data_IF_819124151950
#
_entry.id   IF_819124151950
#
_cell.length_a   1.000
_cell.length_b   1.000
_cell.length_c   1.000
_cell.angle_alpha   90.00
_cell.angle_beta   90.00
_cell.angle_gamma   90.00
#
_symmetry.space_group_name_H-M   'P 1'
#
loop_
_entity.id
_entity.type
_entity.pdbx_description
1 polymer ?
#
# COMPACT_ATOMS: atom_id res chain seq x y z
N UNK A 1 -25.76 -10.97 25.94
CA UNK A 1 -24.97 -10.05 24.82
C UNK A 1 -24.60 -8.78 25.99
N UNK A 2 -22.97 -8.32 25.27
CA UNK A 2 -22.39 -7.24 25.91
C UNK A 2 -23.39 -6.05 24.75
N UNK A 3 -22.94 -5.04 25.71
CA UNK A 3 -23.68 -3.87 24.83
C UNK A 3 -22.41 -3.05 23.70
N UNK A 4 -22.68 -2.53 22.44
CA UNK A 4 -22.04 -1.94 21.97
C UNK A 4 -21.19 -0.89 22.54
N UNK A 5 -20.04 -0.96 23.04
CA UNK A 5 -19.77 0.12 23.24
C UNK A 5 -18.80 1.03 22.19
N UNK A 6 -19.07 2.30 21.83
CA UNK A 6 -18.78 3.13 21.60
C UNK A 6 -16.93 3.50 21.57
N UNK A 7 -16.20 3.53 21.20
CA UNK A 7 -15.05 4.24 21.09
C UNK A 7 -14.57 4.85 20.15
N UNK A 8 -14.22 6.22 20.70
CA UNK A 8 -13.57 7.35 19.53
C UNK A 8 -12.51 7.16 19.47
N UNK A 9 -12.01 7.44 18.65
CA UNK A 9 -10.49 7.17 17.84
C UNK A 9 -10.08 8.00 16.66
N UNK A 10 -9.11 8.90 17.59
CA UNK A 10 -8.61 10.22 17.13
C UNK A 10 -7.13 9.21 16.47
N UNK A 11 -6.54 9.81 15.39
CA UNK A 11 -5.33 9.39 14.96
C UNK A 11 -4.52 10.89 14.77
N UNK A 12 -3.54 10.58 14.43
CA UNK A 12 -2.28 11.76 13.86
C UNK A 12 -2.54 12.07 12.31
N UNK A 13 -2.28 13.21 12.11
CA UNK A 13 -2.73 13.75 10.89
C UNK A 13 -1.67 13.61 10.24
N UNK A 14 -1.12 12.68 8.78
CA UNK A 14 0.01 12.95 7.99
C UNK A 14 -0.17 13.44 7.20
N UNK A 15 1.27 14.29 6.68
CA UNK A 15 1.32 15.13 5.70
C UNK A 15 1.90 14.36 4.42
N UNK A 16 1.19 14.57 3.23
CA UNK A 16 0.92 13.97 2.04
C UNK A 16 0.46 13.78 0.71
N UNK A 17 0.15 12.67 -0.17
CA UNK A 17 -0.67 12.54 -0.93
C UNK A 17 -0.92 11.10 -0.92
N UNK A 18 -2.55 10.68 -1.55
CA UNK A 18 -2.37 9.76 -1.53
C UNK A 18 -1.74 9.00 -2.98
N UNK A 19 -1.38 7.71 -3.10
CA UNK A 19 -0.40 7.08 -4.42
C UNK A 19 -0.94 7.68 -5.49
N UNK A 20 -2.22 7.46 -6.13
CA UNK A 20 -2.56 8.10 -7.22
C UNK A 20 -2.48 9.78 -7.52
N UNK A 21 -2.18 10.31 -6.71
CA UNK A 21 -2.30 12.09 -6.95
C UNK A 21 -0.75 12.32 -6.97
N UNK A 22 0.34 11.35 -6.11
CA UNK A 22 1.42 11.28 -5.96
C UNK A 22 2.94 11.11 -7.37
N UNK A 23 1.87 9.79 -7.77
CA UNK A 23 2.21 9.37 -8.71
C UNK A 23 2.01 10.07 -10.42
N UNK A 24 1.10 10.93 -10.07
CA UNK A 24 0.51 11.91 -11.39
C UNK A 24 1.29 13.16 -11.23
N UNK A 25 2.25 13.47 -10.07
CA UNK A 25 2.93 14.56 -9.57
C UNK A 25 4.14 14.06 -10.40
N UNK A 26 4.64 12.59 -10.47
CA UNK A 26 5.66 12.25 -10.74
C UNK A 26 5.92 12.06 -12.21
N UNK A 27 6.77 13.31 -12.60
CA UNK A 27 7.42 13.73 -13.64
C UNK A 27 8.35 13.00 -14.31
N UNK A 28 9.32 12.24 -13.59
CA UNK A 28 10.84 11.75 -13.64
C UNK A 28 10.34 10.45 -13.28
N UNK A 29 11.95 9.31 -13.95
CA UNK A 29 11.62 8.06 -13.74
C UNK A 29 12.41 8.22 -12.08
N UNK A 30 13.08 9.02 -11.98
CA UNK A 30 13.53 8.94 -10.20
C UNK A 30 12.41 9.32 -9.35
N UNK A 31 11.91 10.25 -9.78
CA UNK A 31 10.35 10.34 -9.13
C UNK A 31 9.51 9.37 -8.28
N UNK A 32 9.59 8.53 -9.78
CA UNK A 32 8.47 7.29 -9.74
C UNK A 32 9.03 6.07 -9.07
N UNK A 33 10.85 5.76 -9.57
CA UNK A 33 11.57 4.83 -8.43
C UNK A 33 11.59 5.13 -7.33
N UNK A 34 11.44 6.26 -6.47
CA UNK A 34 11.17 6.65 -5.19
C UNK A 34 10.28 6.72 -4.73
N UNK A 35 8.93 6.98 -5.30
CA UNK A 35 7.52 6.24 -4.93
C UNK A 35 7.35 4.90 -4.62
N UNK A 36 7.43 4.08 -5.80
CA UNK A 36 7.71 2.46 -5.65
C UNK A 36 8.11 1.78 -4.44
N UNK A 37 9.67 2.14 -4.30
CA UNK A 37 10.13 1.97 -3.26
C UNK A 37 9.59 2.30 -1.93
N UNK A 38 8.89 3.38 -1.44
CA UNK A 38 8.52 3.68 -0.32
C UNK A 38 6.86 2.45 -0.66
N UNK A 39 6.31 2.47 -1.47
CA UNK A 39 5.22 1.19 -1.60
C UNK A 39 5.65 -0.18 -0.95
N UNK A 40 6.84 -0.46 -1.66
CA UNK A 40 7.54 -1.86 -1.53
C UNK A 40 7.99 -1.77 -0.19
N UNK A 41 8.84 -1.07 0.36
CA UNK A 41 8.86 -0.73 1.94
C UNK A 41 7.80 -1.10 3.00
N UNK A 42 7.25 0.05 2.53
CA UNK A 42 5.30 -0.08 3.10
C UNK A 42 4.91 -1.78 3.11
N UNK A 43 4.94 -2.60 2.14
CA UNK A 43 4.71 -4.13 1.97
C UNK A 43 5.66 -4.70 2.63
N UNK A 44 6.66 -4.63 3.00
CA UNK A 44 7.85 -5.36 3.34
C UNK A 44 7.26 -4.84 5.09
N UNK A 45 6.79 -4.11 5.65
CA UNK A 45 6.72 -4.30 6.63
C UNK A 45 5.25 -4.15 7.22
N UNK A 46 4.08 -4.43 6.64
CA UNK A 46 2.79 -5.18 6.76
C UNK A 46 3.34 -6.94 6.43
N UNK A 47 4.23 -7.42 5.96
CA UNK A 47 4.99 -8.46 6.12
C UNK A 47 5.17 -8.47 7.16
N UNK A 48 6.05 -8.19 7.63
CA UNK A 48 6.96 -8.06 9.37
C UNK A 48 6.30 -7.82 10.34
N UNK A 49 4.93 -7.50 10.00
CA UNK A 49 3.81 -7.10 11.10
C UNK A 49 2.70 -8.34 11.19
N UNK A 50 2.77 -9.10 9.84
CA UNK A 50 1.64 -10.09 9.72
C UNK A 50 0.54 -9.74 9.52
N UNK A 51 0.45 -7.79 9.09
CA UNK A 51 -0.88 -7.29 8.92
C UNK A 51 -1.58 -7.59 7.64
N UNK A 52 -2.65 -8.28 7.71
CA UNK A 52 -3.55 -8.30 6.47
C UNK A 52 -4.41 -6.90 6.24
N UNK A 53 -4.26 -6.48 5.24
CA UNK A 53 -4.99 -5.21 4.79
C UNK A 53 -6.21 -5.70 4.01
N UNK A 54 -7.18 -5.83 4.56
CA UNK A 54 -8.86 -6.39 3.41
C UNK A 54 -9.04 -5.42 2.39
N UNK A 55 -9.01 -3.80 2.82
CA UNK A 55 -9.03 -3.45 1.66
C UNK A 55 -7.80 -2.04 1.00
N UNK A 56 -6.85 -3.34 0.89
CA UNK A 56 -5.34 -2.66 0.45
C UNK A 56 -5.50 -2.14 -1.10
N UNK A 57 -5.54 -0.83 -1.26
CA UNK A 57 -5.55 -0.34 -2.49
C UNK A 57 -5.27 0.75 -2.65
N UNK A 58 -4.39 1.28 -4.30
CA UNK A 58 -3.68 2.81 -4.03
C UNK A 58 -4.17 3.77 -3.76
N UNK A 59 -5.82 3.86 -3.71
CA UNK A 59 -6.34 5.02 -2.52
C UNK A 59 -6.08 4.95 -0.71
N UNK A 60 -5.72 4.25 -0.53
CA UNK A 60 -5.31 4.05 0.71
C UNK A 60 -4.14 3.91 0.70
N UNK A 61 -3.03 3.77 0.28
CA UNK A 61 -1.62 4.29 -0.13
C UNK A 61 -1.38 5.75 0.83
N UNK A 62 -0.64 5.86 1.09
CA UNK A 62 -0.32 7.52 1.33
C UNK A 62 1.34 7.89 1.57
N UNK A 63 1.86 8.85 0.36
CA UNK A 63 3.12 8.81 0.34
C UNK A 63 3.50 10.31 1.03
N UNK A 64 4.30 9.96 2.05
CA UNK A 64 4.71 11.04 3.08
C UNK A 64 5.52 12.03 2.08
N UNK A 65 5.58 13.32 2.35
CA UNK A 65 5.99 14.61 1.86
C UNK A 65 7.72 14.91 2.75
N UNK A 66 7.45 14.11 3.95
CA UNK A 66 8.61 14.59 4.82
C UNK A 66 9.69 13.61 4.89
N UNK A 67 9.57 12.34 3.76
CA UNK A 67 10.24 10.82 4.32
C UNK A 67 9.29 10.33 2.84
N UNK A 68 10.36 11.08 1.87
CA UNK A 68 9.71 10.56 0.18
C UNK A 68 9.83 8.82 -0.34
N UNK A 69 10.51 8.30 0.32
CA UNK A 69 11.32 7.03 0.87
C UNK A 69 10.27 6.14 1.72
N UNK A 70 9.15 6.92 2.17
CA UNK A 70 8.50 6.28 3.34
C UNK A 70 6.91 6.05 2.60
N UNK A 71 5.97 5.51 3.01
CA UNK A 71 4.61 5.53 2.65
C UNK A 71 3.43 4.86 3.75
N UNK A 72 2.78 5.21 3.77
CA UNK A 72 1.33 4.71 5.17
C UNK A 72 0.88 4.33 4.40
N UNK A 73 -0.09 3.35 5.26
CA UNK A 73 -1.66 2.80 4.52
C UNK A 73 -2.59 3.70 5.69
N UNK A 74 -3.39 4.34 4.97
CA UNK A 74 -5.11 4.61 5.27
C UNK A 74 -5.77 3.66 5.67
N UNK A 75 -6.89 3.93 6.41
CA UNK A 75 -8.68 3.16 6.43
C UNK A 75 -7.76 1.77 7.31
N UNK A 76 -7.22 1.78 8.55
CA UNK A 76 -6.52 0.75 9.26
C UNK A 76 -7.81 -0.12 9.99
N UNK A 77 -9.22 0.20 10.00
CA UNK A 77 -10.10 -0.13 11.16
C UNK A 77 -10.05 -1.75 10.39
N UNK A 78 -10.08 -2.14 9.04
CA UNK A 78 -10.00 -3.64 8.64
C UNK A 78 -8.84 -4.26 8.61
N UNK A 79 -7.61 -3.37 9.19
CA UNK A 79 -6.94 -4.39 9.27
C UNK A 79 -6.77 -5.89 10.49
N UNK A 80 -6.09 -6.89 9.97
CA UNK A 80 -6.42 -8.05 10.78
C UNK A 80 -4.91 -8.61 10.88
N UNK A 81 -4.64 -9.76 11.98
CA UNK A 81 -3.50 -10.08 12.19
C UNK A 81 -3.47 -11.80 12.28
N UNK A 82 -4.12 -12.44 10.73
CA UNK A 82 -4.17 -14.06 11.11
C UNK A 82 -3.31 -14.76 11.55
N UNK A 83 -3.52 -15.86 11.77
CA UNK A 83 -2.47 -16.75 12.47
C UNK A 83 -1.53 -17.45 10.88
N UNK A 84 -2.24 -17.20 9.58
CA UNK A 84 -1.17 -17.93 8.29
C UNK A 84 0.20 -17.28 8.71
N UNK A 85 1.11 -17.98 7.25
CA UNK A 85 2.39 -17.37 7.24
C UNK A 85 2.46 -16.28 6.85
N UNK A 86 3.49 -15.17 6.76
CA UNK A 86 3.84 -13.71 6.49
C UNK A 86 3.73 -13.94 5.14
N UNK A 87 4.68 -14.86 4.22
CA UNK A 87 4.49 -15.20 2.69
C UNK A 87 2.91 -14.75 2.41
N UNK A 88 2.04 -15.95 2.81
CA UNK A 88 0.85 -16.02 1.94
C UNK A 88 0.02 -14.20 2.44
N UNK A 89 0.74 -13.65 3.48
CA UNK A 89 -0.12 -12.48 4.33
C UNK A 89 0.59 -11.60 2.70
N UNK A 90 1.72 -11.49 2.61
CA UNK A 90 2.35 -10.55 1.80
C UNK A 90 1.85 -10.42 0.27
N UNK A 91 1.81 -12.17 0.14
CA UNK A 91 0.88 -12.28 -1.24
C UNK A 91 -0.45 -11.69 -1.52
N UNK A 92 -1.01 -12.00 -0.87
CA UNK A 92 -2.31 -11.27 -0.31
C UNK A 92 -3.04 -9.87 -0.83
N UNK A 93 -1.70 -9.00 0.23
CA UNK A 93 -1.79 -7.97 -0.01
C UNK A 93 -1.38 -7.36 -1.01
N UNK A 94 -0.18 -7.78 -1.70
CA UNK A 94 0.73 -7.49 -2.63
C UNK A 94 -0.53 -7.71 -4.05
N UNK A 95 -1.00 -9.26 -4.36
CA UNK A 95 -2.25 -9.35 -5.23
C UNK A 95 -3.56 -8.10 -5.24
N UNK A 96 -3.40 -7.51 -4.17
CA UNK A 96 -4.50 -6.73 -3.88
C UNK A 96 -4.14 -5.35 -4.53
N UNK A 97 -3.29 -5.24 -3.89
CA UNK A 97 -2.65 -3.90 -4.78
C UNK A 97 -2.40 -3.71 -5.70
N UNK A 98 -1.82 -4.55 -6.90
CA UNK A 98 -1.36 -5.11 -8.37
C UNK A 98 -2.43 -4.81 -8.77
N UNK A 99 -3.58 -5.41 -8.58
CA UNK A 99 -4.94 -5.13 -9.29
C UNK A 99 -5.92 -4.19 -8.65
N UNK A 100 -5.66 -3.78 -8.03
CA UNK A 100 -6.24 -2.21 -8.05
C UNK A 100 -5.05 -0.73 -9.08
N UNK A 101 -3.68 -1.00 -8.49
CA UNK A 101 -2.66 -0.59 -9.79
C UNK A 101 -3.14 -0.35 -11.05
N UNK A 102 -3.45 -1.63 -11.29
CA UNK A 102 -3.50 -2.06 -12.77
C UNK A 102 -5.12 -2.40 -12.90
N UNK A 103 -5.82 -1.83 -12.55
CA UNK A 103 -7.44 -1.59 -12.57
C UNK A 103 -7.52 0.09 -13.35
N UNK A 104 -8.13 0.21 -14.86
CA UNK A 104 -8.84 0.94 -15.44
C UNK A 104 -9.45 2.49 -14.34
N UNK A 105 -10.04 2.46 -13.73
CA UNK A 105 -10.94 2.90 -12.55
C UNK A 105 -9.81 3.95 -11.70
N UNK A 106 -8.68 3.45 -11.44
CA UNK A 106 -7.60 4.67 -10.49
C UNK A 106 -7.29 6.02 -11.64
N UNK A 107 -7.70 5.92 -12.91
CA UNK A 107 -7.58 7.53 -13.56
C UNK A 107 -6.15 7.74 -13.41
N UNK A 108 -5.09 6.71 -13.23
CA UNK A 108 -4.06 6.72 -13.37
C UNK A 108 -2.98 7.93 -14.88
N UNK A 109 -2.68 8.82 -14.91
CA UNK A 109 -2.05 9.02 -15.94
C UNK A 109 -1.12 8.68 -16.36
N UNK A 110 -0.25 7.46 -16.11
CA UNK A 110 0.71 6.99 -16.02
C UNK A 110 0.79 5.25 -15.77
N UNK A 111 0.76 4.16 -16.83
CA UNK A 111 0.64 2.79 -15.93
C UNK A 111 1.46 2.45 -15.58
N UNK A 112 2.32 1.92 -14.38
CA UNK A 112 3.01 1.52 -13.91
C UNK A 112 4.02 0.18 -15.07
N UNK A 113 5.55 0.04 -15.57
CA UNK A 113 6.06 -0.27 -15.72
C UNK A 113 6.06 -1.92 -15.19
N UNK A 114 6.16 -3.37 -16.13
CA UNK A 114 6.48 -4.12 -15.76
C UNK A 114 7.82 -4.31 -14.58
N UNK A 115 8.51 -3.83 -14.77
CA UNK A 115 9.92 -3.73 -13.36
C UNK A 115 9.16 -3.46 -12.22
N UNK A 116 8.31 -1.88 -12.59
CA UNK A 116 7.65 -1.56 -11.03
C UNK A 116 6.43 -2.42 -10.53
N UNK A 117 5.74 -3.38 -11.48
CA UNK A 117 4.97 -4.74 -11.18
C UNK A 117 5.82 -5.42 -10.09
N UNK A 118 6.74 -5.92 -10.86
CA UNK A 118 7.79 -6.73 -10.44
C UNK A 118 8.00 -6.54 -9.19
N UNK A 119 8.47 -5.44 -9.28
CA UNK A 119 9.49 -5.03 -7.66
C UNK A 119 8.45 -5.38 -6.69
N UNK A 120 6.74 -5.41 -7.09
CA UNK A 120 5.60 -5.22 -5.98
C UNK A 120 5.70 -6.38 -5.81
N UNK A 121 5.33 -7.48 -6.71
CA UNK A 121 5.23 -9.06 -6.73
C UNK A 121 6.46 -9.86 -6.23
N UNK A 122 7.49 -9.04 -6.18
CA UNK A 122 9.02 -9.59 -5.37
C UNK A 122 8.78 -9.75 -3.20
N UNK A 123 7.76 -8.96 -3.26
CA UNK A 123 7.25 -8.14 -1.58
C UNK A 123 6.30 -9.31 -1.42
N UNK A 124 4.98 -10.01 -2.14
CA UNK A 124 4.46 -11.14 -1.97
C UNK A 124 5.01 -12.48 -2.18
N UNK A 125 6.20 -12.81 -2.56
CA UNK A 125 6.61 -13.86 -3.19
C UNK A 125 6.29 -14.44 -4.51
N UNK A 126 5.70 -13.53 -5.12
CA UNK A 126 4.92 -13.50 -6.48
C UNK A 126 5.90 -14.25 -7.75
N UNK A 127 7.22 -13.66 -7.68
CA UNK A 127 8.05 -13.52 -8.55
C UNK A 127 8.47 -15.07 -8.90
N UNK A 128 7.60 -15.61 -9.68
CA UNK A 128 7.67 -17.73 -10.35
C UNK A 128 8.02 -17.12 -11.46
#
# INVERSE_FOLDING_TARGET
>A
MAPFARADVATQRLYGSAFPEAWARAESEDAQRTIIAAVVELLHSLRAAKAQHADLNARNIFILDQQPTAAAVLDVDRVEFPSMSAGVIAEYNALRLIRSLTGERLGLQRTLSVAQIRAIEATGDLAA
#
